data_IF_804546975269
#
_entry.id   IF_804546975269
#
_cell.length_a   1.000
_cell.length_b   1.000
_cell.length_c   1.000
_cell.angle_alpha   90.00
_cell.angle_beta   90.00
_cell.angle_gamma   90.00
#
_symmetry.space_group_name_H-M   'P 1'
#
loop_
_entity.id
_entity.type
_entity.pdbx_description
1 polymer ?
#
# COMPACT_ATOMS: atom_id res chain seq x y z
N UNK A 1 -3.41 6.73 23.03
CA UNK A 1 -4.21 6.53 21.65
C UNK A 1 -4.04 5.11 21.41
N UNK A 2 -4.99 4.37 21.69
CA UNK A 2 -4.96 2.79 21.50
C UNK A 2 -4.79 2.17 19.88
N UNK A 3 -4.82 1.12 19.47
CA UNK A 3 -4.63 0.32 18.44
C UNK A 3 -6.37 0.86 17.68
N UNK A 4 -7.26 0.77 18.41
CA UNK A 4 -8.65 1.22 17.77
C UNK A 4 -8.79 2.81 17.70
N UNK A 5 -7.92 3.63 17.74
CA UNK A 5 -8.22 4.78 17.90
C UNK A 5 -7.27 5.39 16.39
N UNK A 6 -6.73 4.54 15.93
CA UNK A 6 -5.97 4.42 14.55
C UNK A 6 -7.04 4.82 13.15
N UNK A 7 -6.30 5.28 12.39
CA UNK A 7 -7.10 6.02 10.99
C UNK A 7 -7.52 4.15 10.38
N UNK A 8 -7.07 3.61 10.27
CA UNK A 8 -7.66 1.86 9.66
C UNK A 8 -8.50 1.62 10.06
N UNK A 9 -9.52 1.60 11.08
CA UNK A 9 -10.97 1.44 11.22
C UNK A 9 -11.77 2.49 11.05
N UNK A 10 -12.22 3.66 10.73
CA UNK A 10 -13.02 4.66 10.54
C UNK A 10 -12.30 4.77 8.83
N UNK A 11 -11.09 4.84 8.23
CA UNK A 11 -10.78 5.00 6.93
C UNK A 11 -10.85 3.13 6.13
N UNK A 12 -11.13 2.23 6.55
CA UNK A 12 -10.95 1.21 6.34
C UNK A 12 -10.94 0.99 4.42
N UNK A 13 -12.19 1.65 4.38
CA UNK A 13 -12.53 1.55 2.41
C UNK A 13 -10.54 2.33 1.76
N UNK A 14 -10.49 3.39 2.20
CA UNK A 14 -9.67 3.70 1.69
C UNK A 14 -8.03 3.29 1.75
N UNK A 15 -7.75 2.59 3.29
CA UNK A 15 -7.13 1.62 3.40
C UNK A 15 -6.99 0.79 2.25
N UNK A 16 -8.07 0.27 1.95
CA UNK A 16 -7.81 -1.20 0.98
C UNK A 16 -7.65 -0.59 -0.26
N UNK A 17 -7.99 0.43 -0.68
CA UNK A 17 -7.60 1.43 -2.17
C UNK A 17 -5.92 1.68 -2.16
N UNK A 18 -5.81 1.97 -1.20
CA UNK A 18 -4.39 2.49 -0.52
C UNK A 18 -3.27 1.34 -1.19
N UNK A 19 -3.54 0.22 -0.48
CA UNK A 19 -3.22 -0.76 -0.44
C UNK A 19 -2.98 -1.66 -1.57
N UNK A 20 -4.45 -1.51 -2.46
CA UNK A 20 -4.13 -2.07 -3.68
C UNK A 20 -3.41 -1.68 -4.82
N UNK A 21 -3.40 0.01 -4.81
CA UNK A 21 -3.04 0.89 -5.45
C UNK A 21 -1.29 1.02 -5.22
N UNK A 22 -1.39 0.96 -4.00
CA UNK A 22 0.15 0.52 -3.66
C UNK A 22 1.09 -0.67 -4.28
N UNK A 23 0.09 -1.58 -4.56
CA UNK A 23 0.65 -2.68 -4.97
C UNK A 23 0.73 -2.55 -6.49
N UNK A 24 0.03 -2.16 -7.26
CA UNK A 24 -0.31 -1.89 -8.66
C UNK A 24 0.86 -0.80 -9.12
N UNK A 25 1.58 0.34 -8.16
CA UNK A 25 2.92 0.92 -8.62
C UNK A 25 4.00 0.59 -8.47
N UNK A 26 4.27 -0.81 -7.70
CA UNK A 26 4.93 -1.64 -7.33
C UNK A 26 5.62 -2.46 -8.56
N UNK A 27 4.06 -2.21 -9.56
CA UNK A 27 4.19 -3.28 -10.67
C UNK A 27 4.60 -4.52 -10.56
N UNK A 28 4.05 -4.78 -9.28
CA UNK A 28 4.57 -6.39 -8.43
C UNK A 28 3.30 -7.74 -9.05
N UNK A 29 3.50 -8.54 -9.21
CA UNK A 29 2.84 -9.89 -9.26
C UNK A 29 2.01 -9.75 -8.17
N UNK A 30 0.44 -9.46 -8.38
CA UNK A 30 -0.34 -9.30 -9.61
C UNK A 30 -0.57 -9.08 -10.76
N UNK A 31 0.22 -7.55 -10.16
CA UNK A 31 0.00 -6.27 -11.18
C UNK A 31 1.37 -6.05 -12.53
N UNK A 32 2.16 -6.88 -12.47
CA UNK A 32 3.02 -7.21 -13.58
C UNK A 32 2.81 -7.65 -14.91
N UNK A 33 2.68 -6.13 -15.25
CA UNK A 33 2.41 -5.97 -17.05
C UNK A 33 3.51 -5.79 -18.03
N UNK A 34 4.63 -4.85 -17.16
CA UNK A 34 5.54 -4.58 -17.67
C UNK A 34 6.51 -5.72 -17.99
N UNK A 35 6.95 -6.09 -16.85
CA UNK A 35 7.79 -7.19 -16.48
C UNK A 35 7.85 -8.75 -17.19
N UNK A 36 6.21 -8.70 -17.43
CA UNK A 36 5.73 -10.37 -17.73
C UNK A 36 6.96 -11.19 -18.68
N UNK A 37 8.18 -12.01 -18.31
CA UNK A 37 8.56 -12.33 -19.10
C UNK A 37 7.85 -13.98 -20.07
N UNK A 38 6.77 -14.24 -19.72
CA UNK A 38 6.33 -15.22 -20.12
C UNK A 38 5.07 -14.65 -21.91
N UNK A 39 5.14 -13.23 -22.14
CA UNK A 39 4.07 -12.83 -22.63
C UNK A 39 5.08 -11.08 -23.30
N UNK A 40 5.85 -10.43 -22.86
CA UNK A 40 6.13 -9.90 -23.76
C UNK A 40 7.90 -9.55 -22.78
N UNK A 41 8.78 -9.66 -23.94
CA UNK A 41 10.10 -9.59 -23.29
C UNK A 41 10.50 -8.43 -22.27
N UNK A 42 10.56 -8.80 -21.08
CA UNK A 42 10.93 -8.18 -19.82
C UNK A 42 11.41 -6.49 -20.14
N UNK A 43 10.27 -5.79 -20.71
CA UNK A 43 9.91 -4.30 -21.23
C UNK A 43 12.15 -3.98 -21.09
N UNK A 44 11.87 -2.73 -20.56
CA UNK A 44 13.15 -1.72 -20.32
C UNK A 44 14.63 -2.54 -19.53
N UNK A 45 14.21 -3.54 -19.27
CA UNK A 45 15.29 -4.21 -18.33
C UNK A 45 15.89 -5.39 -19.39
N UNK A 46 15.78 -5.34 -20.24
CA UNK A 46 16.20 -6.07 -21.83
C UNK A 46 17.61 -5.29 -22.75
N UNK A 47 17.18 -4.06 -22.15
CA UNK A 47 18.62 -3.12 -22.85
C UNK A 47 19.64 -2.96 -21.75
N UNK A 48 19.60 -3.31 -20.48
CA UNK A 48 20.56 -2.94 -19.49
C UNK A 48 21.46 -3.78 -18.94
N UNK A 49 22.81 -3.53 -18.80
CA UNK A 49 23.45 -4.85 -18.37
C UNK A 49 24.18 -4.58 -16.97
N UNK A 50 24.17 -5.78 -16.02
CA UNK A 50 25.19 -5.35 -14.85
C UNK A 50 24.58 -4.53 -13.49
N UNK A 51 25.53 -3.05 -13.60
CA UNK A 51 24.93 -2.14 -12.62
C UNK A 51 23.78 -1.51 -12.96
N UNK A 52 23.12 -1.53 -14.20
CA UNK A 52 22.11 0.16 -14.71
C UNK A 52 21.13 -0.89 -14.12
N UNK A 53 21.29 -2.37 -15.14
CA UNK A 53 20.24 -3.31 -14.44
C UNK A 53 19.64 -3.38 -12.48
N UNK A 54 20.85 -3.60 -11.64
CA UNK A 54 20.73 -3.40 -10.33
C UNK A 54 20.36 -2.20 -9.84
N UNK A 55 20.23 -0.87 -10.27
CA UNK A 55 19.97 0.18 -10.00
C UNK A 55 18.42 0.11 -10.62
N UNK A 56 17.73 -0.30 -11.56
CA UNK A 56 16.28 -0.98 -12.13
C UNK A 56 15.75 -1.22 -10.55
N UNK A 57 16.29 -2.52 -10.39
CA UNK A 57 15.69 -3.58 -9.26
C UNK A 57 15.63 -3.11 -7.75
N UNK A 58 17.02 -1.85 -7.35
CA UNK A 58 16.82 -1.27 -6.33
C UNK A 58 15.98 -0.43 -6.45
N UNK A 59 15.83 0.27 -7.50
CA UNK A 59 14.69 1.54 -7.45
C UNK A 59 12.68 0.73 -7.24
N UNK A 60 12.88 -0.28 -7.65
CA UNK A 60 11.80 -0.55 -7.35
C UNK A 60 11.82 -1.55 -6.26
N UNK A 61 12.17 -2.26 -5.05
CA UNK A 61 12.33 -2.29 -4.10
C UNK A 61 12.30 -1.75 -3.12
N UNK A 62 13.42 0.00 -3.42
CA UNK A 62 12.93 1.14 -2.29
C UNK A 62 11.50 1.76 -2.75
N UNK A 63 11.16 1.48 -3.76
CA UNK A 63 9.42 2.60 -3.89
C UNK A 63 8.47 0.93 -3.11
N UNK A 64 8.60 0.03 -3.16
CA UNK A 64 7.86 -0.89 -2.55
C UNK A 64 7.84 -0.68 -1.09
N UNK A 65 9.57 -0.43 -0.03
CA UNK A 65 9.59 0.32 1.30
C UNK A 65 9.10 1.52 1.43
N UNK A 66 9.33 2.93 0.45
CA UNK A 66 8.30 4.07 0.53
C UNK A 66 6.82 3.94 0.69
N UNK A 67 6.36 2.84 -0.43
CA UNK A 67 4.86 3.03 -0.15
C UNK A 67 4.33 1.93 0.75
N UNK A 68 5.41 1.39 1.75
CA UNK A 68 4.52 0.21 2.40
C UNK A 68 5.04 1.11 3.72
N UNK A 69 5.78 2.24 3.99
CA UNK A 69 6.08 3.19 4.91
C UNK A 69 5.47 4.25 5.03
N UNK A 70 4.73 4.88 3.93
CA UNK A 70 3.40 6.06 3.65
C UNK A 70 2.43 4.69 4.20
N UNK A 71 1.87 4.01 4.25
CA UNK A 71 0.50 3.05 4.62
C UNK A 71 0.57 2.85 6.21
N UNK A 72 2.14 2.90 6.76
CA UNK A 72 1.96 2.81 7.85
C UNK A 72 1.92 4.06 8.73
N UNK A 73 2.13 4.89 7.90
CA UNK A 73 2.49 6.73 8.64
C UNK A 73 0.90 6.60 8.23
N UNK A 74 0.26 7.25 7.51
CA UNK A 74 -1.38 7.27 6.90
C UNK A 74 -2.37 6.47 7.62
N UNK A 75 -2.23 5.45 7.99
CA UNK A 75 -3.37 4.38 8.18
C UNK A 75 -2.63 3.62 9.89
N UNK A 76 -1.66 2.85 9.70
CA UNK A 76 -1.01 2.45 11.19
C UNK A 76 -0.98 3.35 12.18
N UNK A 77 -0.62 4.69 12.32
CA UNK A 77 -0.66 5.31 13.46
C UNK A 77 0.94 5.78 13.56
N UNK A 78 1.56 5.22 12.26
CA UNK A 78 3.10 5.95 12.58
C UNK A 78 3.70 4.93 13.75
N UNK A 79 4.15 5.75 14.12
CA UNK A 79 5.52 5.96 15.28
C UNK A 79 4.74 5.71 16.71
N UNK A 80 3.64 5.29 16.78
CA UNK A 80 2.62 5.02 17.84
C UNK A 80 2.58 3.93 17.91
N UNK A 81 2.71 3.22 19.56
CA UNK A 81 2.86 2.16 20.37
C UNK A 81 1.03 1.76 20.14
N UNK A 82 1.15 0.07 19.59
CA UNK A 82 -0.21 -0.51 19.86
C UNK A 82 -0.90 -0.33 20.84
N UNK A 83 0.16 -0.74 22.17
CA UNK A 83 -0.42 -0.84 23.61
C UNK A 83 0.49 0.13 24.33
N UNK A 84 -0.32 0.80 25.41
CA UNK A 84 0.09 1.83 26.11
C UNK A 84 0.81 1.31 27.34
N UNK A 85 1.13 -0.04 27.13
CA UNK A 85 1.83 -0.84 28.22
C UNK A 85 3.23 -0.85 27.96
N UNK A 86 3.89 -0.60 25.73
CA UNK A 86 5.08 -0.87 25.55
C UNK A 86 5.38 0.41 25.12
N UNK A 87 5.12 1.74 25.57
CA UNK A 87 5.91 3.24 25.24
C UNK A 87 7.13 3.01 25.71
N UNK A 88 7.72 2.41 26.55
CA UNK A 88 9.20 2.15 26.40
C UNK A 88 10.05 1.80 25.16
N UNK A 89 9.63 1.36 24.24
CA UNK A 89 10.42 1.15 23.18
C UNK A 89 10.20 1.91 22.26
N UNK A 90 11.46 2.61 21.78
CA UNK A 90 11.05 3.78 20.99
C UNK A 90 10.70 3.42 19.56
N UNK A 91 9.86 4.33 18.88
CA UNK A 91 8.89 4.53 18.02
C UNK A 91 9.42 4.40 16.65
N UNK A 92 10.71 4.51 16.54
CA UNK A 92 11.27 4.20 15.45
C UNK A 92 11.47 2.54 15.11
N UNK A 93 11.26 1.79 16.40
CA UNK A 93 11.34 0.56 16.01
C UNK A 93 9.67 -0.26 15.85
N UNK A 94 8.97 0.83 16.28
CA UNK A 94 7.40 -0.06 16.03
C UNK A 94 6.51 0.59 14.16
N UNK A 95 7.71 1.71 14.14
CA UNK A 95 7.65 2.14 12.31
C UNK A 95 8.11 1.17 11.55
N UNK A 96 9.80 0.34 11.93
CA UNK A 96 9.84 -0.52 11.63
C UNK A 96 9.65 -1.97 11.46
N UNK A 97 9.01 -2.22 12.64
CA UNK A 97 7.86 -3.51 12.67
C UNK A 97 6.69 -3.72 11.92
N UNK A 98 6.12 -2.17 11.73
CA UNK A 98 4.59 -2.17 11.06
C UNK A 98 5.25 -2.35 9.34
N UNK A 99 6.24 -1.43 9.08
CA UNK A 99 6.79 -1.54 8.06
C UNK A 99 6.78 -3.37 7.60
N UNK A 100 7.55 -3.90 8.00
CA UNK A 100 7.74 -5.07 7.82
C UNK A 100 6.54 -6.13 7.68
N UNK A 101 6.07 -5.65 8.31
CA UNK A 101 4.61 -6.37 8.49
C UNK A 101 3.80 -6.01 6.65
N UNK A 102 3.77 -5.11 6.88
CA UNK A 102 3.36 -4.52 5.60
C UNK A 102 3.78 -5.18 4.35
N UNK A 103 5.25 -4.90 4.54
CA UNK A 103 6.12 -5.50 2.92
C UNK A 103 5.96 -7.07 3.31
N UNK A 104 5.89 -7.64 4.40
CA UNK A 104 5.54 -9.30 4.00
C UNK A 104 4.06 -9.64 3.65
N UNK A 105 3.27 -8.27 3.97
CA UNK A 105 2.01 -8.78 3.62
C UNK A 105 1.72 -8.65 2.10
N UNK A 106 2.82 -7.62 1.15
CA UNK A 106 3.18 -7.36 -0.15
C UNK A 106 3.53 -8.85 -0.79
N UNK A 107 4.62 -9.49 -0.27
CA UNK A 107 5.11 -10.82 -0.69
C UNK A 107 4.25 -11.97 -0.27
N UNK A 108 3.54 -11.87 0.33
CA UNK A 108 2.12 -13.02 0.48
C UNK A 108 1.14 -12.69 -0.47
N UNK A 109 0.61 -11.65 -0.56
CA UNK A 109 -0.33 -11.41 -1.77
C UNK A 109 0.27 -11.78 -3.27
N UNK A 110 1.84 -11.75 -3.53
CA UNK A 110 2.50 -11.94 -4.38
C UNK A 110 2.33 -13.32 -4.76
N UNK A 111 2.54 -14.63 -3.36
CA UNK A 111 2.56 -15.80 -3.78
C UNK A 111 0.64 -16.12 -3.44
N UNK A 112 0.20 -15.71 -3.62
CA UNK A 112 -1.68 -15.91 -3.53
C UNK A 112 -2.27 -15.55 -4.60
N UNK A 113 -1.91 -14.61 -5.68
CA UNK A 113 -2.70 -14.17 -6.87
C UNK A 113 -2.12 -14.89 -7.64
N UNK A 114 -2.46 -15.20 -8.45
CA UNK A 114 -2.96 -15.12 -10.42
C UNK A 114 -2.90 -13.77 -10.74
N UNK A 115 -2.03 -13.57 -11.90
CA UNK A 115 -1.51 -12.71 -12.76
C UNK A 115 -3.38 -12.16 -13.16
N UNK A 116 -3.03 -10.59 -13.16
CA UNK A 116 -4.48 -9.94 -13.89
C UNK A 116 -3.89 -9.60 -14.74
N UNK A 117 -4.93 -9.38 -15.84
CA UNK A 117 -5.13 -8.88 -17.64
C UNK A 117 -4.58 -7.61 -17.48
N UNK A 118 -4.32 -7.02 -18.03
CA UNK A 118 -4.25 -4.94 -18.27
C UNK A 118 -5.74 -4.67 -18.06
N UNK A 119 -6.59 -5.26 -19.35
CA UNK A 119 -7.83 -4.82 -19.26
C UNK A 119 -8.62 -4.76 -17.85
N UNK A 120 -8.34 -5.65 -16.88
CA UNK A 120 -8.94 -5.92 -15.69
C UNK A 120 -8.62 -5.11 -15.23
N UNK A 121 -7.38 -4.78 -14.75
CA UNK A 121 -6.79 -3.87 -13.87
C UNK A 121 -7.19 -2.27 -14.03
N UNK A 122 -7.31 -2.06 -15.69
CA UNK A 122 -7.79 -0.61 -15.82
C UNK A 122 -9.09 -0.66 -15.47
N UNK A 123 -10.12 -1.49 -15.74
CA UNK A 123 -11.59 -1.88 -15.33
C UNK A 123 -11.53 -1.49 -13.84
N UNK A 124 -10.47 -2.07 -13.26
CA UNK A 124 -10.90 -1.96 -11.95
C UNK A 124 -10.14 -0.80 -11.19
N UNK A 125 -9.16 0.03 -11.79
CA UNK A 125 -9.05 1.44 -11.48
C UNK A 125 -10.30 1.84 -11.47
N UNK A 126 -10.71 2.31 -12.74
CA UNK A 126 -11.36 3.49 -13.36
C UNK A 126 -12.95 2.97 -12.83
N UNK A 127 -13.47 1.88 -12.70
CA UNK A 127 -14.80 1.33 -12.34
C UNK A 127 -15.19 1.49 -10.64
N UNK A 128 -14.05 0.99 -10.24
CA UNK A 128 -13.95 0.42 -8.86
C UNK A 128 -13.35 2.03 -8.00
N UNK A 129 -11.83 1.70 -8.03
CA UNK A 129 -11.17 2.35 -7.02
C UNK A 129 -11.83 4.25 -7.28
N UNK A 130 -11.64 4.38 -8.08
CA UNK A 130 -12.51 6.03 -8.74
C UNK A 130 -13.60 6.55 -7.96
N UNK A 131 -14.77 5.71 -7.72
CA UNK A 131 -16.11 5.94 -7.35
C UNK A 131 -16.14 6.05 -5.92
N UNK A 132 -15.44 4.36 -5.24
CA UNK A 132 -15.33 4.30 -3.85
C UNK A 132 -14.59 5.48 -3.31
N UNK A 133 -13.59 5.80 -3.60
CA UNK A 133 -12.89 6.85 -3.32
C UNK A 133 -13.14 8.01 -2.83
N UNK A 134 -14.56 8.48 -4.18
CA UNK A 134 -15.24 9.26 -4.13
C UNK A 134 -16.42 9.74 -3.38
N UNK A 135 -17.16 8.67 -3.54
CA UNK A 135 -18.64 8.31 -2.56
C UNK A 135 -17.18 8.60 -0.91
N UNK A 136 -16.41 7.54 -0.51
CA UNK A 136 -16.26 7.58 1.09
C UNK A 136 -15.33 9.27 1.45
N UNK A 137 -15.13 9.94 0.38
CA UNK A 137 -14.63 11.43 0.77
C UNK A 137 -15.67 11.98 1.01
N UNK A 138 -16.93 11.96 0.28
CA UNK A 138 -18.29 12.60 0.59
C UNK A 138 -18.94 11.77 2.23
N UNK A 139 -18.38 10.74 2.61
CA UNK A 139 -18.83 10.37 3.67
C UNK A 139 -18.23 10.81 4.68
N UNK A 140 -16.73 10.97 4.46
CA UNK A 140 -15.73 10.91 5.72
C UNK A 140 -16.08 12.61 5.89
N UNK A 141 -16.57 13.21 5.14
CA UNK A 141 -16.72 15.28 4.68
C UNK A 141 -18.01 15.31 5.94
N UNK A 142 -18.89 14.68 5.58
CA UNK A 142 -20.07 14.08 6.41
C UNK A 142 -20.04 14.49 7.56
N UNK A 143 -19.15 13.23 7.74
CA UNK A 143 -18.97 12.41 9.05
C UNK A 143 -18.46 13.34 9.97
N UNK A 144 -17.33 14.34 9.33
CA UNK A 144 -16.48 15.46 10.13
C UNK A 144 -17.55 16.60 10.53
N UNK A 145 -18.38 16.73 9.78
CA UNK A 145 -19.92 18.06 10.12
C UNK A 145 -20.63 17.59 11.14
N UNK A 146 -20.22 16.52 11.61
CA UNK A 146 -21.72 15.89 12.38
C UNK A 146 -20.86 15.46 13.92
N UNK A 147 -21.56 15.63 14.70
CA UNK A 147 -21.29 15.53 16.50
C UNK A 147 -20.72 14.48 17.12
N UNK A 148 -20.14 13.48 16.05
CA UNK A 148 -20.27 12.44 16.35
C UNK A 148 -18.42 12.03 15.89
N UNK A 149 -17.61 13.46 15.57
CA UNK A 149 -16.37 13.72 14.97
C UNK A 149 -15.57 13.00 15.90
N UNK A 150 -14.85 11.76 15.25
CA UNK A 150 -13.83 11.19 15.75
C UNK A 150 -12.63 11.65 15.71
N UNK A 151 -12.39 12.77 15.12
CA UNK A 151 -10.91 13.46 15.18
C UNK A 151 -10.79 15.04 15.68
N UNK A 152 -11.80 14.75 16.42
CA UNK A 152 -11.30 15.99 17.54
C UNK A 152 -10.73 16.45 18.89
#
# INVERSE_FOLDING_TARGET
LNFLSWNWLPLLPIFLVYFISGLAETNRHPFDVVEGESEIVAGHMVEYSGMSYAMFYLAEYANMWLVSILAVIMFLGGWLSPVVALDWIPGWIWLGIKTFAVVTLFIWVRATFPRYRYDQIMRLGWKIFIPVTLVWLLVVGAWMQTSWNIWN
#
